data_IF_485202585862
#
_entry.id   IF_485202585862
#
_cell.length_a   1.000
_cell.length_b   1.000
_cell.length_c   1.000
_cell.angle_alpha   90.00
_cell.angle_beta   90.00
_cell.angle_gamma   90.00
#
_symmetry.space_group_name_H-M   'P 1'
#
loop_
_entity.id
_entity.type
_entity.pdbx_description
1 polymer ?
#
# COMPACT_ATOMS: atom_id res chain seq x y z
N UNK A 1 -12.74 4.51 -4.51
CA UNK A 1 -13.08 3.66 -3.47
C UNK A 1 -12.72 4.23 -2.25
N UNK A 2 -13.34 4.31 -0.97
CA UNK A 2 -13.35 5.28 0.18
C UNK A 2 -11.63 4.11 0.85
N UNK A 3 -10.72 5.20 0.81
CA UNK A 3 -9.39 4.60 1.37
C UNK A 3 -9.90 4.13 2.79
N UNK A 4 -10.89 4.85 4.14
CA UNK A 4 -11.33 4.25 5.27
C UNK A 4 -12.16 3.31 5.07
N UNK A 5 -12.93 2.77 4.20
CA UNK A 5 -13.09 1.71 3.86
C UNK A 5 -12.03 0.49 3.55
N UNK A 6 -11.32 0.27 2.33
CA UNK A 6 -10.62 -0.52 2.08
C UNK A 6 -9.70 -0.64 3.57
N UNK A 7 -9.08 -0.02 4.33
CA UNK A 7 -8.84 -0.26 5.41
C UNK A 7 -9.57 -1.01 6.28
N UNK A 8 -10.86 -1.00 6.83
CA UNK A 8 -11.38 -1.65 7.39
C UNK A 8 -11.86 -2.76 7.17
N UNK A 9 -12.02 -2.99 5.20
CA UNK A 9 -11.72 -4.13 5.03
C UNK A 9 -10.58 -4.93 5.03
N UNK A 10 -9.34 -4.51 4.79
CA UNK A 10 -8.34 -5.49 4.85
C UNK A 10 -7.97 -5.73 6.82
N UNK A 11 -8.89 -4.73 7.64
CA UNK A 11 -8.60 -4.90 9.23
C UNK A 11 -9.61 -6.58 9.33
N UNK A 12 -10.58 -6.63 8.98
CA UNK A 12 -11.50 -7.46 9.20
C UNK A 12 -11.22 -8.83 8.56
N UNK A 13 -10.85 -8.55 7.35
CA UNK A 13 -10.05 -9.82 6.91
C UNK A 13 -8.84 -10.77 7.58
N UNK A 14 -7.98 -9.81 8.23
CA UNK A 14 -6.89 -10.02 9.50
C UNK A 14 -7.59 -10.62 10.78
N UNK A 15 -8.38 -9.82 10.94
CA UNK A 15 -8.97 -10.62 12.56
C UNK A 15 -9.61 -11.81 12.45
N UNK A 16 -10.64 -11.78 10.94
CA UNK A 16 -11.02 -13.32 10.43
C UNK A 16 -10.06 -14.54 10.33
N UNK A 17 -9.23 -14.42 9.73
CA UNK A 17 -7.58 -14.89 10.53
C UNK A 17 -7.70 -15.77 11.38
N UNK A 18 -7.14 -14.32 12.36
CA UNK A 18 -7.32 -14.81 13.39
C UNK A 18 -8.29 -15.65 14.60
N UNK A 19 -9.68 -15.19 14.37
CA UNK A 19 -10.11 -15.60 14.66
C UNK A 19 -10.31 -17.23 14.07
N UNK A 20 -10.13 -17.58 12.88
CA UNK A 20 -10.22 -18.91 12.59
C UNK A 20 -8.91 -19.69 13.16
N UNK A 21 -8.02 -18.83 13.54
CA UNK A 21 -6.51 -20.04 14.02
C UNK A 21 -6.85 -20.24 15.21
N UNK A 22 -7.89 -19.23 16.57
CA UNK A 22 -7.95 -18.81 17.81
C UNK A 22 -8.81 -20.37 17.86
N UNK A 23 -10.14 -20.35 17.33
CA UNK A 23 -10.99 -21.58 16.87
C UNK A 23 -10.97 -22.54 16.56
N UNK A 24 -9.48 -23.27 15.33
CA UNK A 24 -8.82 -24.21 15.88
C UNK A 24 -8.21 -24.55 16.62
N UNK A 25 -7.18 -23.57 16.95
CA UNK A 25 -6.40 -24.27 18.73
C UNK A 25 -7.30 -24.43 19.60
N UNK A 26 -8.78 -23.83 19.70
CA UNK A 26 -9.65 -24.25 20.89
C UNK A 26 -10.06 -25.65 20.22
N UNK A 27 -10.59 -25.77 19.47
CA UNK A 27 -11.17 -27.46 18.95
C UNK A 27 -9.99 -28.33 19.16
N UNK A 28 -8.59 -28.41 18.88
CA UNK A 28 -7.69 -29.20 19.68
C UNK A 28 -7.13 -29.17 20.31
N UNK A 29 -7.41 -28.40 21.71
CA UNK A 29 -7.06 -28.64 23.20
C UNK A 29 -7.99 -29.20 23.69
N UNK A 30 -9.22 -29.36 22.83
CA UNK A 30 -9.83 -30.85 23.58
C UNK A 30 -10.39 -30.97 24.85
N UNK A 31 -10.41 -29.28 25.71
CA UNK A 31 -10.65 -29.03 27.22
C UNK A 31 -12.03 -29.71 27.56
N UNK A 32 -12.62 -30.28 27.91
CA UNK A 32 -13.66 -31.10 28.45
C UNK A 32 -14.23 -30.37 29.93
N UNK A 33 -13.11 -29.27 30.45
CA UNK A 33 -13.63 -28.83 31.55
C UNK A 33 -14.70 -27.85 31.69
N UNK A 34 -15.55 -27.35 32.80
CA UNK A 34 -16.80 -26.57 32.96
C UNK A 34 -15.78 -24.96 32.63
N UNK A 35 -16.88 -23.99 31.41
CA UNK A 35 -16.11 -23.12 31.22
C UNK A 35 -16.47 -21.98 32.22
N UNK A 36 -16.60 -22.20 33.32
CA UNK A 36 -16.69 -21.49 34.64
C UNK A 36 -15.28 -21.56 35.32
N UNK A 37 -14.50 -22.22 35.50
CA UNK A 37 -13.38 -22.73 35.91
C UNK A 37 -11.95 -21.68 35.57
N UNK A 38 -11.10 -20.56 35.75
CA UNK A 38 -10.31 -19.81 35.85
C UNK A 38 -9.11 -20.26 36.57
N UNK A 39 -7.83 -20.12 36.12
CA UNK A 39 -6.78 -19.62 36.52
C UNK A 39 -6.35 -18.43 37.48
N UNK A 40 -5.91 -18.71 38.78
CA UNK A 40 -5.51 -17.84 39.52
C UNK A 40 -4.20 -18.06 40.06
N UNK A 41 -2.81 -17.02 39.64
CA UNK A 41 -2.11 -17.01 40.04
C UNK A 41 -1.47 -16.41 41.14
N UNK A 42 -1.07 -16.84 42.41
CA UNK A 42 -0.59 -15.69 43.82
C UNK A 42 0.84 -15.77 43.72
N UNK A 43 1.16 -14.16 43.04
CA UNK A 43 2.66 -14.18 42.49
C UNK A 43 3.69 -14.32 44.10
N UNK A 44 3.20 -13.83 44.69
CA UNK A 44 3.78 -13.97 46.14
C UNK A 44 4.44 -15.15 46.70
N UNK A 45 3.66 -16.54 46.18
CA UNK A 45 3.90 -17.92 46.57
C UNK A 45 4.31 -18.51 45.82
N UNK A 46 4.40 -17.89 44.10
CA UNK A 46 4.13 -18.98 43.08
C UNK A 46 3.47 -20.15 43.10
N UNK A 47 2.19 -19.65 43.52
CA UNK A 47 1.11 -21.07 43.55
C UNK A 47 0.54 -20.70 42.37
N UNK A 48 -0.47 -22.16 41.18
CA UNK A 48 -1.09 -21.77 40.94
C UNK A 48 -2.76 -22.73 41.72
N UNK A 49 -3.50 -22.07 41.89
CA UNK A 49 -4.99 -22.17 41.91
C UNK A 49 -5.88 -22.16 40.72
N UNK A 50 -7.32 -23.44 40.68
CA UNK A 50 -7.99 -23.19 39.69
C UNK A 50 -9.41 -22.59 40.49
N UNK A 51 -9.84 -20.78 40.61
CA UNK A 51 -11.07 -20.51 40.78
C UNK A 51 -12.71 -21.13 39.99
N UNK A 52 -13.10 -20.85 40.76
CA UNK A 52 -14.99 -20.88 39.53
C UNK A 52 -14.58 -19.16 39.63
N UNK A 53 -15.39 -18.61 38.52
CA UNK A 53 -16.04 -17.53 37.94
C UNK A 53 -16.81 -16.94 39.18
N UNK A 54 -17.72 -17.63 40.33
CA UNK A 54 -18.74 -17.30 41.10
C UNK A 54 -17.96 -16.83 42.07
N UNK A 55 -17.13 -18.11 42.58
CA UNK A 55 -16.14 -17.83 43.85
C UNK A 55 -14.82 -17.89 43.82
N UNK A 56 -14.13 -16.33 43.16
CA UNK A 56 -12.61 -16.33 43.11
C UNK A 56 -11.94 -16.26 44.09
N UNK A 57 -12.54 -16.35 45.41
CA UNK A 57 -11.62 -16.20 46.73
C UNK A 57 -11.13 -17.84 47.12
N UNK A 58 -12.04 -18.30 46.84
CA UNK A 58 -12.06 -20.14 46.79
C UNK A 58 -11.52 -20.74 45.80
N UNK A 59 -10.33 -21.23 45.56
CA UNK A 59 -9.42 -21.89 44.46
C UNK A 59 -9.07 -22.93 45.05
N UNK A 60 -8.42 -24.29 44.11
CA UNK A 60 -8.44 -25.61 44.56
C UNK A 60 -7.15 -25.48 43.88
N UNK A 61 -5.88 -25.59 44.53
CA UNK A 61 -4.25 -25.60 44.38
C UNK A 61 -4.28 -26.45 43.65
N UNK A 62 -3.15 -26.06 42.27
CA UNK A 62 -2.93 -27.42 41.59
C UNK A 62 -1.28 -27.39 41.92
N UNK A 63 -0.84 -28.60 42.31
CA UNK A 63 0.66 -28.82 42.65
C UNK A 63 1.21 -28.96 41.18
N UNK A 64 2.61 -28.82 40.98
CA UNK A 64 3.65 -29.07 39.83
C UNK A 64 3.37 -29.81 38.79
N UNK A 65 3.41 -31.04 39.14
CA UNK A 65 2.53 -32.51 38.72
C UNK A 65 1.68 -32.21 37.48
N UNK A 66 0.10 -31.08 37.73
CA UNK A 66 -0.76 -30.92 37.41
C UNK A 66 -0.59 -29.76 36.74
N UNK A 67 0.35 -29.06 36.66
CA UNK A 67 0.85 -27.75 35.54
C UNK A 67 0.07 -27.99 34.46
N UNK A 68 -0.15 -29.27 34.03
CA UNK A 68 -0.75 -29.14 32.48
C UNK A 68 -2.03 -28.60 32.54
N UNK A 69 -3.01 -29.10 33.53
CA UNK A 69 -4.01 -28.62 33.85
C UNK A 69 -4.60 -27.08 33.93
N UNK A 70 -3.59 -26.45 34.54
CA UNK A 70 -3.29 -24.80 34.88
C UNK A 70 -3.14 -24.48 33.16
N UNK A 71 -2.31 -25.01 32.50
CA UNK A 71 -2.19 -24.68 31.17
C UNK A 71 -3.18 -24.25 30.26
N UNK A 72 -4.25 -25.68 30.62
CA UNK A 72 -5.10 -25.87 29.43
C UNK A 72 -6.42 -25.28 29.88
N UNK A 73 -6.99 -25.11 31.19
CA UNK A 73 -7.79 -23.91 31.39
C UNK A 73 -7.38 -22.42 30.88
N UNK A 74 -6.06 -22.28 31.45
CA UNK A 74 -5.23 -20.69 30.88
C UNK A 74 -5.37 -20.51 29.51
N UNK A 75 -5.63 -21.30 28.66
CA UNK A 75 -5.42 -21.54 27.14
C UNK A 75 -6.85 -21.25 26.56
N UNK A 76 -7.76 -22.23 27.05
CA UNK A 76 -8.93 -22.32 26.95
C UNK A 76 -9.85 -20.71 27.45
N UNK A 77 -9.49 -20.37 28.39
CA UNK A 77 -9.57 -18.43 28.70
C UNK A 77 -9.69 -17.95 27.45
N UNK A 78 -8.19 -17.93 27.85
CA UNK A 78 -7.07 -16.96 26.39
C UNK A 78 -8.33 -16.98 25.28
N UNK A 79 -8.08 -18.10 24.70
CA UNK A 79 -8.89 -18.28 22.81
C UNK A 79 -10.15 -17.80 23.07
N UNK A 80 -11.62 -18.34 24.30
CA UNK A 80 -12.69 -17.81 24.37
C UNK A 80 -13.07 -15.90 24.28
N UNK A 81 -11.74 -15.28 25.27
CA UNK A 81 -11.76 -14.04 25.55
C UNK A 81 -11.07 -13.45 24.25
N UNK A 82 -10.38 -14.16 23.77
CA UNK A 82 -9.58 -13.96 22.49
C UNK A 82 -10.88 -13.56 20.99
N UNK A 83 -11.71 -14.56 21.00
CA UNK A 83 -12.42 -14.96 19.92
C UNK A 83 -13.68 -13.55 20.21
N UNK A 84 -13.88 -13.25 21.51
CA UNK A 84 -15.09 -12.44 21.84
C UNK A 84 -14.67 -11.24 21.80
N UNK A 85 -13.78 -11.13 21.97
CA UNK A 85 -12.82 -9.75 21.59
C UNK A 85 -12.76 -9.17 20.12
N UNK A 86 -12.46 -10.33 19.23
CA UNK A 86 -12.18 -10.11 18.09
C UNK A 86 -14.06 -9.86 17.42
N UNK A 87 -14.63 -10.92 17.78
CA UNK A 87 -16.35 -10.61 17.22
C UNK A 87 -16.47 -9.61 17.40
N UNK A 88 -16.62 -8.89 18.68
CA UNK A 88 -16.49 -7.60 18.85
C UNK A 88 -16.29 -6.24 18.23
N UNK A 89 -15.37 -6.50 17.46
CA UNK A 89 -14.47 -5.75 16.28
C UNK A 89 -14.83 -6.10 15.50
N UNK A 90 -14.89 -7.40 15.34
CA UNK A 90 -16.05 -7.50 13.65
C UNK A 90 -17.17 -6.59 13.42
N UNK A 91 -17.86 -6.96 14.76
CA UNK A 91 -19.20 -6.44 14.89
C UNK A 91 -19.01 -4.95 14.40
N UNK A 92 -18.32 -3.91 15.08
CA UNK A 92 -17.98 -2.52 14.88
C UNK A 92 -17.48 -2.16 13.72
N UNK A 93 -16.84 -2.85 12.87
CA UNK A 93 -16.27 -2.71 11.89
C UNK A 93 -17.56 -2.81 10.62
N UNK A 94 -18.30 -4.01 10.28
CA UNK A 94 -19.08 -4.37 9.89
C UNK A 94 -20.16 -3.35 10.11
N UNK A 95 -20.67 -2.54 11.05
CA UNK A 95 -22.04 -1.65 11.61
C UNK A 95 -21.00 -0.45 11.01
N UNK A 96 -19.55 0.07 11.07
CA UNK A 96 -19.06 1.31 10.68
C UNK A 96 -18.77 1.18 9.39
N UNK A 97 -18.72 0.10 8.08
CA UNK A 97 -18.79 0.50 6.83
C UNK A 97 -20.10 0.21 6.37
N UNK A 98 -21.41 -0.40 7.20
CA UNK A 98 -22.69 -0.20 6.34
C UNK A 98 -22.82 1.37 6.52
N UNK A 99 -22.69 2.01 7.95
CA UNK A 99 -22.78 3.51 8.20
C UNK A 99 -22.55 4.63 7.38
N UNK A 100 -21.42 4.39 6.75
CA UNK A 100 -20.64 5.18 6.10
C UNK A 100 -21.16 5.60 4.89
N UNK A 101 -22.03 4.71 4.48
CA UNK A 101 -22.72 4.41 3.03
C UNK A 101 -21.95 4.91 1.73
N UNK A 102 -22.19 5.68 0.92
CA UNK A 102 -21.62 6.61 -0.40
C UNK A 102 -20.42 7.14 0.37
N UNK A 103 -19.66 7.41 -0.37
CA UNK A 103 -18.41 8.50 -0.33
C UNK A 103 -19.05 9.93 -0.51
N UNK A 104 -18.31 11.29 0.18
CA UNK A 104 -18.89 12.24 0.03
C UNK A 104 -18.20 12.37 -1.69
N UNK A 105 -17.53 12.25 -1.86
CA UNK A 105 -16.62 12.16 -3.62
C UNK A 105 -17.88 11.68 -4.41
N UNK A 106 -18.71 10.69 -3.89
CA UNK A 106 -19.12 9.58 -4.99
C UNK A 106 -20.62 10.80 -5.26
N UNK A 107 -21.20 11.76 -4.41
CA UNK A 107 -22.26 12.58 -4.80
C UNK A 107 -22.09 13.18 -6.10
N UNK A 108 -21.05 13.83 -6.32
CA UNK A 108 -21.16 14.56 -7.35
C UNK A 108 -21.58 13.66 -8.89
N UNK A 109 -20.66 12.64 -8.85
CA UNK A 109 -21.40 11.55 -9.75
C UNK A 109 -22.43 10.42 -9.64
N UNK A 110 -23.26 11.13 -8.62
CA UNK A 110 -24.59 10.34 -8.46
C UNK A 110 -25.43 11.44 -8.91
N UNK A 111 -25.22 12.82 -9.44
CA UNK A 111 -25.93 13.82 -9.60
C UNK A 111 -26.65 13.35 -11.70
N UNK A 112 -27.40 14.06 -11.79
CA UNK A 112 -27.87 14.22 -13.27
C UNK A 112 -26.82 14.90 -13.82
N UNK A 113 -26.30 14.54 -15.50
CA UNK A 113 -25.62 15.62 -15.99
C UNK A 113 -25.69 16.78 -16.14
N UNK A 114 -27.12 17.40 -16.33
CA UNK A 114 -27.01 18.75 -16.39
C UNK A 114 -27.37 19.17 -14.93
N UNK A 115 -27.09 18.35 -13.56
CA UNK A 115 -26.99 19.26 -12.98
C UNK A 115 -25.09 19.34 -12.59
N UNK A 116 -24.34 18.24 -12.99
CA UNK A 116 -23.33 18.55 -13.08
C UNK A 116 -22.36 19.16 -13.18
N UNK A 117 -23.04 19.90 -14.92
CA UNK A 117 -22.76 20.89 -15.60
C UNK A 117 -22.36 22.22 -14.91
N UNK A 118 -23.77 22.38 -14.07
CA UNK A 118 -23.98 23.87 -13.29
C UNK A 118 -23.17 24.01 -11.91
N UNK A 119 -22.59 22.76 -11.54
CA UNK A 119 -21.64 22.60 -10.38
C UNK A 119 -20.19 22.27 -10.56
N UNK A 120 -19.43 22.97 -9.88
CA UNK A 120 -17.62 23.06 -9.80
C UNK A 120 -17.54 21.91 -8.80
N UNK A 121 -17.51 20.88 -8.48
CA UNK A 121 -17.32 19.38 -7.19
C UNK A 121 -16.02 20.12 -6.35
N UNK A 122 -16.35 19.84 -4.99
CA UNK A 122 -15.29 19.97 -3.70
C UNK A 122 -14.26 19.80 -4.29
N UNK A 123 -14.40 18.55 -4.71
CA UNK A 123 -13.39 17.28 -4.97
C UNK A 123 -13.50 17.19 -6.13
N UNK A 124 -12.46 17.00 -6.97
CA UNK A 124 -12.69 16.91 -8.85
C UNK A 124 -13.04 15.35 -8.78
N UNK A 125 -13.82 14.82 -9.80
CA UNK A 125 -13.79 13.71 -10.00
C UNK A 125 -12.18 13.12 -10.88
N UNK A 126 -11.89 11.92 -10.96
CA UNK A 126 -10.39 11.07 -11.12
C UNK A 126 -10.04 11.71 -12.53
N UNK A 127 -11.22 12.01 -13.27
CA UNK A 127 -11.05 12.29 -14.99
C UNK A 127 -11.26 14.21 -14.80
N UNK A 128 -11.52 14.58 -13.75
CA UNK A 128 -11.08 16.29 -13.74
C UNK A 128 -9.87 16.64 -13.23
N UNK A 129 -9.18 15.70 -12.50
CA UNK A 129 -7.81 16.08 -11.76
C UNK A 129 -6.88 15.21 -12.66
N UNK A 130 -7.27 14.29 -13.38
CA UNK A 130 -6.20 14.16 -14.37
C UNK A 130 -6.07 14.94 -15.60
N UNK A 131 -7.32 15.05 -15.96
CA UNK A 131 -7.15 16.77 -17.37
C UNK A 131 -6.91 18.12 -16.67
N UNK A 132 -6.78 18.46 -15.62
CA UNK A 132 -6.43 19.60 -14.34
C UNK A 132 -4.80 19.10 -14.57
N UNK A 133 -4.13 17.81 -14.16
CA UNK A 133 -2.86 17.74 -14.31
C UNK A 133 -2.25 17.73 -14.98
N UNK A 134 -2.93 17.02 -16.36
CA UNK A 134 -2.21 17.01 -18.31
C UNK A 134 -1.98 18.23 -18.66
N UNK A 135 -3.08 18.91 -18.22
CA UNK A 135 -3.43 20.52 -19.04
C UNK A 135 -2.46 21.38 -18.41
N UNK A 136 -1.50 21.25 -17.10
CA UNK A 136 -0.17 22.17 -16.88
C UNK A 136 0.73 22.23 -17.62
N UNK A 137 1.11 23.64 -18.57
CA UNK A 137 2.17 23.45 -19.23
C UNK A 137 3.72 23.10 -18.56
N UNK A 138 4.64 22.39 -19.84
CA UNK A 138 5.56 22.40 -19.05
C UNK A 138 6.69 22.11 -20.25
N UNK A 139 8.10 22.32 -19.89
CA UNK A 139 9.36 22.20 -20.88
C UNK A 139 9.84 21.31 -21.11
N UNK A 140 9.63 20.60 -21.61
CA UNK A 140 10.82 18.92 -21.47
C UNK A 140 12.17 19.82 -21.92
N UNK A 141 13.15 18.61 -21.33
CA UNK A 141 14.70 19.10 -21.63
C UNK A 141 14.53 19.03 -23.49
N UNK A 142 15.54 19.96 -23.92
CA UNK A 142 15.86 20.13 -25.26
C UNK A 142 16.29 18.96 -25.76
N UNK A 143 16.60 18.36 -27.12
CA UNK A 143 16.71 17.66 -27.66
C UNK A 143 18.30 18.13 -28.23
N UNK A 144 19.38 17.11 -27.94
CA UNK A 144 20.43 18.08 -28.83
C UNK A 144 20.50 18.11 -30.21
N UNK A 145 20.86 19.18 -30.95
CA UNK A 145 20.88 19.77 -32.65
C UNK A 145 21.49 18.92 -33.29
N UNK A 146 22.59 17.92 -32.57
CA UNK A 146 22.81 16.71 -33.54
C UNK A 146 22.52 15.25 -32.94
N UNK A 147 21.67 15.22 -32.44
CA UNK A 147 20.87 13.99 -32.19
C UNK A 147 19.84 13.67 -33.02
N UNK A 148 20.46 12.69 -34.30
CA UNK A 148 19.59 12.22 -35.29
C UNK A 148 18.85 10.98 -34.96
N UNK A 149 18.57 10.30 -33.73
CA UNK A 149 17.50 9.76 -32.78
C UNK A 149 15.97 9.65 -33.23
N UNK A 150 15.00 9.12 -33.98
CA UNK A 150 13.99 9.21 -33.73
C UNK A 150 13.14 8.18 -33.23
N UNK A 151 13.04 7.87 -31.80
CA UNK A 151 12.36 7.02 -31.22
C UNK A 151 11.34 7.62 -30.94
N UNK A 152 9.89 6.68 -31.43
CA UNK A 152 8.96 7.02 -31.05
C UNK A 152 8.24 6.62 -30.42
N UNK A 153 7.51 6.83 -29.11
CA UNK A 153 6.11 6.09 -28.83
C UNK A 153 4.96 5.82 -29.93
N UNK A 154 3.90 5.03 -29.21
CA UNK A 154 2.27 4.49 -29.87
C UNK A 154 1.68 5.98 -30.14
N UNK A 155 2.25 7.24 -29.46
CA UNK A 155 1.66 8.27 -29.14
C UNK A 155 1.98 9.67 -29.88
N UNK A 156 3.25 8.74 -30.86
CA UNK A 156 4.24 9.64 -31.70
C UNK A 156 5.08 10.45 -30.99
N UNK A 157 5.08 10.50 -29.46
CA UNK A 157 5.96 11.36 -28.73
C UNK A 157 7.82 10.58 -28.92
N UNK A 158 8.43 11.80 -29.35
CA UNK A 158 10.03 11.64 -29.54
C UNK A 158 10.16 11.23 -27.86
N UNK A 159 11.13 10.52 -27.71
CA UNK A 159 11.80 9.93 -26.24
C UNK A 159 13.27 9.46 -26.79
N UNK A 160 14.63 9.12 -25.51
CA UNK A 160 15.69 9.64 -25.96
C UNK A 160 16.33 7.83 -26.33
N UNK A 161 15.53 6.90 -25.79
CA UNK A 161 15.91 5.55 -25.75
C UNK A 161 15.12 4.60 -26.33
N UNK A 162 15.33 3.17 -26.88
CA UNK A 162 14.29 2.11 -27.30
C UNK A 162 13.44 1.90 -26.01
N UNK A 163 14.26 1.82 -24.37
CA UNK A 163 13.48 1.44 -23.29
C UNK A 163 12.38 2.52 -22.49
N UNK A 164 13.08 3.63 -23.34
CA UNK A 164 12.13 4.46 -23.03
C UNK A 164 10.79 4.44 -23.81
N UNK A 165 10.65 4.21 -25.10
CA UNK A 165 9.66 3.37 -25.65
C UNK A 165 8.97 2.43 -25.20
N UNK A 166 9.67 1.50 -24.32
CA UNK A 166 8.99 0.47 -23.95
C UNK A 166 8.15 0.84 -22.41
N UNK A 167 8.64 1.64 -22.09
CA UNK A 167 7.78 2.26 -20.69
C UNK A 167 7.14 3.17 -21.14
N UNK A 168 7.33 4.27 -22.24
CA UNK A 168 6.44 4.54 -22.38
C UNK A 168 4.60 4.23 -23.03
N UNK A 169 5.20 2.95 -23.77
CA UNK A 169 4.06 2.65 -24.84
C UNK A 169 2.97 1.22 -23.93
N UNK A 170 3.91 0.94 -22.26
CA UNK A 170 3.16 0.33 -21.41
C UNK A 170 2.71 0.90 -20.36
N UNK A 171 2.73 2.75 -20.24
CA UNK A 171 2.07 3.53 -19.23
C UNK A 171 0.63 3.49 -20.63
N UNK A 172 1.00 3.88 -21.66
CA UNK A 172 -0.53 4.29 -22.51
C UNK A 172 -1.02 2.87 -22.38
N UNK A 173 -1.07 1.18 -22.33
CA UNK A 173 -1.28 0.18 -22.80
C UNK A 173 -2.21 0.18 -21.49
N UNK A 174 -1.66 0.53 -20.09
CA UNK A 174 -2.16 0.54 -18.98
C UNK A 174 -3.28 1.98 -18.41
N UNK A 175 -3.50 2.60 -19.45
CA UNK A 175 -4.02 3.86 -19.38
C UNK A 175 -3.59 4.94 -17.90
N UNK A 176 -1.95 4.40 -17.66
CA UNK A 176 -1.38 5.33 -16.46
C UNK A 176 -1.48 6.89 -17.44
N UNK A 177 -1.70 8.12 -16.81
CA UNK A 177 -1.18 9.44 -17.35
C UNK A 177 0.15 9.82 -16.72
N UNK A 178 0.76 10.22 -17.77
CA UNK A 178 2.17 10.48 -17.55
C UNK A 178 2.37 11.89 -18.42
N UNK A 179 3.70 11.78 -17.67
CA UNK A 179 4.76 13.90 -18.33
C UNK A 179 5.68 13.15 -18.85
N UNK A 180 6.33 12.99 -19.90
CA UNK A 180 7.75 12.44 -20.68
C UNK A 180 8.79 13.98 -19.91
N UNK A 181 9.72 13.65 -19.34
CA UNK A 181 10.48 14.71 -19.20
C UNK A 181 9.97 15.48 -18.25
N UNK A 182 9.57 15.66 -17.30
CA UNK A 182 8.88 16.70 -16.74
C UNK A 182 9.75 17.63 -16.09
N UNK A 183 9.94 18.89 -15.94
CA UNK A 183 11.06 19.27 -14.88
C UNK A 183 10.70 19.78 -13.83
N UNK A 184 11.56 19.40 -12.60
CA UNK A 184 11.75 19.25 -11.15
C UNK A 184 12.27 20.53 -10.68
N UNK A 185 11.79 21.49 -10.17
CA UNK A 185 13.00 23.12 -9.31
C UNK A 185 13.48 22.37 -8.24
N UNK A 186 15.09 22.41 -8.15
CA UNK A 186 15.20 22.02 -6.82
C UNK A 186 16.02 23.44 -6.72
N UNK A 187 15.83 24.25 -5.01
CA UNK A 187 16.33 25.61 -4.99
C UNK A 187 17.95 25.08 -4.86
N UNK A 188 18.27 24.37 -4.50
CA UNK A 188 20.07 23.92 -4.62
C UNK A 188 20.77 23.82 -5.89
N UNK A 189 19.83 22.94 -6.69
CA UNK A 189 20.46 21.77 -7.82
C UNK A 189 20.23 22.11 -9.35
N UNK A 190 19.37 23.49 -9.30
CA UNK A 190 18.57 23.82 -10.49
C UNK A 190 17.39 22.60 -10.38
N UNK A 191 17.19 22.36 -12.02
CA UNK A 191 16.28 21.89 -13.06
C UNK A 191 16.69 20.50 -13.27
N UNK A 192 15.93 19.18 -12.50
CA UNK A 192 16.02 18.18 -12.82
C UNK A 192 14.79 17.57 -13.78
N UNK A 193 15.36 16.74 -14.67
CA UNK A 193 14.17 15.79 -15.52
C UNK A 193 14.07 14.36 -15.67
N UNK A 194 13.21 14.30 -14.50
CA UNK A 194 12.43 12.64 -14.66
C UNK A 194 12.24 12.17 -15.99
N UNK A 195 12.70 10.82 -16.31
CA UNK A 195 12.44 10.29 -17.85
C UNK A 195 10.64 10.29 -18.14
N UNK A 196 10.32 9.95 -16.95
CA UNK A 196 8.66 10.01 -16.73
C UNK A 196 8.10 10.82 -15.67
N UNK A 197 7.02 11.41 -15.34
CA UNK A 197 6.53 11.87 -14.21
C UNK A 197 4.83 11.38 -14.40
N UNK A 198 4.77 10.04 -13.73
CA UNK A 198 3.68 9.04 -13.83
C UNK A 198 2.35 9.86 -12.40
N UNK A 199 1.15 9.21 -12.96
CA UNK A 199 0.18 9.96 -12.01
C UNK A 199 -0.21 8.75 -11.48
N UNK A 200 -0.02 8.10 -10.03
CA UNK A 200 -1.10 7.07 -9.61
C UNK A 200 -2.87 8.26 -9.41
N UNK A 201 -3.50 7.84 -10.21
CA UNK A 201 -4.73 8.14 -9.67
C UNK A 201 -5.72 8.28 -8.89
N UNK A 202 -5.61 7.14 -8.03
CA UNK A 202 -6.37 6.46 -6.94
C UNK A 202 -5.70 7.42 -5.45
N UNK A 203 -4.26 7.25 -5.47
CA UNK A 203 -3.63 8.01 -4.54
C UNK A 203 -3.54 9.76 -4.47
N UNK A 204 -3.59 9.62 -6.04
CA UNK A 204 -3.69 11.75 -6.67
C UNK A 204 -2.22 11.54 -6.00
N UNK A 205 -1.20 11.23 -6.20
CA UNK A 205 0.06 10.62 -5.98
C UNK A 205 0.86 10.83 -7.41
N UNK A 206 2.12 12.06 -7.37
CA UNK A 206 2.88 11.82 -8.47
C UNK A 206 4.07 10.97 -8.53
N UNK A 207 4.35 10.18 -9.13
CA UNK A 207 5.33 9.06 -9.19
C UNK A 207 6.21 9.19 -10.36
N UNK A 208 7.77 9.40 -9.55
CA UNK A 208 8.61 10.03 -10.82
C UNK A 208 8.91 8.12 -10.92
N UNK A 209 9.74 8.01 -12.31
CA UNK A 209 10.79 7.08 -13.17
C UNK A 209 11.38 7.58 -14.22
N UNK A 210 12.96 6.78 -13.71
CA UNK A 210 14.12 6.96 -14.16
C UNK A 210 14.13 5.52 -15.02
N UNK A 211 14.92 5.44 -16.02
CA UNK A 211 15.61 4.45 -16.58
C UNK A 211 16.60 4.06 -16.60
N UNK A 212 17.80 3.66 -16.08
CA UNK A 212 19.14 3.41 -15.80
C UNK A 212 19.80 2.72 -17.25
N UNK A 213 20.25 3.44 -17.96
CA UNK A 213 20.08 2.60 -19.80
C UNK A 213 21.72 2.36 -19.82
N UNK A 214 22.96 2.43 -18.65
CA UNK A 214 24.10 2.03 -18.57
C UNK A 214 24.66 1.59 -17.79
N UNK A 215 24.31 0.85 -17.15
CA UNK A 215 24.62 0.71 -15.28
C UNK A 215 26.29 0.16 -15.57
N UNK A 216 26.61 -0.63 -16.39
CA UNK A 216 27.78 -1.04 -16.40
C UNK A 216 29.16 -0.29 -16.78
N UNK A 217 28.56 1.15 -16.94
CA UNK A 217 29.38 2.18 -17.67
C UNK A 217 29.80 3.03 -15.88
N UNK A 218 30.87 3.15 -15.13
CA UNK A 218 31.34 3.73 -13.73
C UNK A 218 31.09 4.82 -14.06
N UNK A 219 31.56 5.44 -14.72
CA UNK A 219 31.07 7.23 -14.81
C UNK A 219 29.70 7.73 -15.02
N UNK A 220 29.04 7.01 -15.53
CA UNK A 220 27.27 6.71 -15.32
C UNK A 220 26.82 6.55 -14.23
N UNK A 221 27.28 5.24 -13.84
CA UNK A 221 26.41 4.98 -12.34
C UNK A 221 27.13 5.51 -11.45
N UNK A 222 28.22 6.19 -11.10
CA UNK A 222 28.33 7.66 -10.35
C UNK A 222 27.53 9.00 -10.29
N UNK A 223 27.43 9.16 -11.52
CA UNK A 223 26.30 10.49 -11.92
C UNK A 223 24.74 9.92 -11.27
N UNK A 224 24.32 8.41 -11.85
CA UNK A 224 22.87 8.71 -11.36
C UNK A 224 22.81 8.11 -9.70
N UNK A 225 24.11 7.62 -8.99
CA UNK A 225 24.07 7.32 -7.49
C UNK A 225 23.98 8.80 -7.18
N UNK A 226 24.45 10.04 -7.69
CA UNK A 226 24.42 11.04 -6.84
C UNK A 226 23.00 11.90 -7.33
N UNK A 227 22.29 11.38 -8.62
CA UNK A 227 21.22 11.74 -8.35
C UNK A 227 20.09 11.09 -7.40
N UNK A 228 20.32 9.66 -7.89
CA UNK A 228 19.14 9.52 -6.97
C UNK A 228 19.22 9.90 -5.07
N UNK A 229 20.92 10.00 -4.32
CA UNK A 229 20.66 11.01 -3.72
C UNK A 229 19.90 11.99 -3.28
N UNK A 230 20.08 12.91 -4.50
CA UNK A 230 19.73 14.10 -4.48
C UNK A 230 17.68 14.12 -4.74
N UNK A 231 17.24 13.07 -5.40
CA UNK A 231 15.99 13.29 -4.61
C UNK A 231 15.56 12.38 -3.74
N UNK A 232 16.39 11.89 -2.96
CA UNK A 232 15.75 11.29 -1.53
C UNK A 232 16.06 12.59 -0.54
N UNK A 233 16.96 13.46 -0.28
CA UNK A 233 17.36 14.53 -0.16
C UNK A 233 16.05 15.96 0.04
N UNK A 234 15.47 15.03 -1.28
CA UNK A 234 14.36 16.44 -1.55
C UNK A 234 12.41 16.16 -1.37
N UNK A 235 12.68 14.19 -0.84
CA UNK A 235 11.51 13.80 -0.20
C UNK A 235 10.93 12.93 -1.01
N UNK A 236 11.95 12.68 -2.17
CA UNK A 236 11.65 11.44 -3.37
C UNK A 236 12.28 10.57 -3.55
N UNK A 237 11.50 9.40 -2.81
CA UNK A 237 12.37 7.96 -1.99
C UNK A 237 12.26 6.81 -3.30
N UNK A 238 13.04 5.88 -3.58
CA UNK A 238 13.30 4.55 -3.98
C UNK A 238 12.47 4.21 -3.41
N UNK A 239 11.32 3.26 -4.05
CA UNK A 239 10.54 2.53 -3.58
C UNK A 239 9.04 2.87 -2.57
N UNK A 240 8.94 4.40 -2.79
CA UNK A 240 7.86 5.19 -2.49
C UNK A 240 7.04 6.07 -3.24
N UNK A 241 7.85 7.21 -3.83
CA UNK A 241 7.59 7.68 -5.16
C UNK A 241 8.40 7.85 -6.16
N UNK A 242 9.71 7.34 -6.28
CA UNK A 242 10.69 7.11 -7.10
C UNK A 242 10.56 5.47 -8.00
N UNK A 243 10.28 5.33 -8.92
CA UNK A 243 10.68 4.04 -9.74
C UNK A 243 12.09 4.31 -10.02
N UNK A 244 13.11 3.66 -10.19
CA UNK A 244 13.85 3.16 -10.66
C UNK A 244 14.28 1.50 -11.54
N UNK A 245 14.31 1.85 -13.09
CA UNK A 245 14.45 0.37 -13.80
C UNK A 245 16.20 0.74 -14.25
N UNK A 246 16.91 -0.70 -14.29
CA UNK A 246 18.22 -0.59 -14.87
C UNK A 246 18.29 -1.65 -15.79
N UNK A 247 19.27 -1.01 -16.66
CA UNK A 247 20.17 -1.96 -17.59
C UNK A 247 21.31 -1.79 -17.91
N UNK A 248 21.88 -3.05 -18.55
CA UNK A 248 23.14 -3.07 -19.15
C UNK A 248 23.22 -3.31 -20.25
N UNK A 249 24.76 -3.59 -20.48
CA UNK A 249 24.87 -3.76 -21.90
C UNK A 249 24.62 -5.94 -22.41
N UNK A 250 24.65 -6.59 -21.45
CA UNK A 250 24.39 -7.73 -21.18
C UNK A 250 22.63 -8.08 -20.22
N UNK A 251 22.26 -7.43 -19.71
CA UNK A 251 20.97 -7.45 -19.22
C UNK A 251 20.10 -5.85 -19.48
N UNK A 252 19.17 -6.46 -20.75
CA UNK A 252 18.35 -5.32 -20.96
C UNK A 252 16.72 -4.93 -20.15
N UNK A 253 16.15 -5.03 -20.29
CA UNK A 253 15.47 -3.96 -20.02
C UNK A 253 14.08 -4.71 -19.73
N UNK A 254 13.83 -5.96 -18.72
CA UNK A 254 12.33 -6.29 -18.94
C UNK A 254 10.94 -5.91 -18.52
N UNK A 255 10.56 -5.98 -19.77
CA UNK A 255 9.24 -5.82 -19.89
C UNK A 255 7.77 -5.95 -18.98
N UNK A 256 8.21 -7.54 -18.12
CA UNK A 256 7.38 -7.85 -17.36
C UNK A 256 7.53 -6.88 -16.13
N UNK A 257 8.94 -7.19 -15.87
CA UNK A 257 9.10 -5.79 -14.82
C UNK A 257 8.41 -4.81 -14.69
N UNK A 258 8.66 -4.48 -15.89
CA UNK A 258 7.68 -2.85 -16.13
C UNK A 258 6.56 -2.69 -15.56
N UNK A 259 5.80 -3.99 -16.35
CA UNK A 259 4.34 -4.16 -16.04
C UNK A 259 4.12 -4.15 -14.78
N UNK A 260 4.84 -5.09 -13.87
CA UNK A 260 4.39 -4.99 -12.26
C UNK A 260 4.95 -3.75 -11.76
N UNK A 261 6.63 -3.14 -12.17
CA UNK A 261 5.98 -1.80 -11.33
C UNK A 261 5.09 -0.90 -11.61
N UNK A 262 4.44 -1.06 -12.87
CA UNK A 262 3.34 -0.38 -13.28
C UNK A 262 2.06 -0.50 -12.22
N UNK A 263 1.63 -1.96 -12.22
CA UNK A 263 0.63 -2.64 -11.09
C UNK A 263 1.06 -1.99 -9.85
N UNK A 264 1.79 -1.92 -9.28
CA UNK A 264 2.46 -1.82 -7.52
C UNK A 264 2.19 -0.50 -7.49
N UNK A 265 2.49 0.13 -8.01
CA UNK A 265 2.86 1.84 -7.88
C UNK A 265 1.94 2.60 -8.72
N UNK A 266 1.51 2.56 -9.45
CA UNK A 266 0.31 3.47 -9.95
C UNK A 266 -1.01 2.97 -10.60
N UNK A 267 -1.56 1.55 -10.24
CA UNK A 267 -2.89 0.66 -10.38
C UNK A 267 -3.22 0.20 -8.97
N UNK A 268 -2.26 0.49 -7.60
CA UNK A 268 -2.82 -0.31 -6.57
C UNK A 268 -2.32 0.93 -5.22
#
# INVERSE_FOLDING_TARGET
MNPTLELLTKRKEQLETYRNEAVKRLKKLNYKGEPKFHVRIDTKKDQIFVVNSENRKQGKYISPDNVRKAEQIATYDYLNAFIKRIDKEITLINTTIHKLGASPEDYYTSLTNARQNLIKPIIPTDAQFVEAWLSQPYEPKPFDENDDTDFRTVKDERVRSKSEILIANALERKQVPYKYECPILFNELGIIHPDFTALNVKRRKQIYWEHLGKMDDPDYARKNAFRINVYQKHGIYLGDNLIVTMETSTLPLDVKLVDSLIKHYLLE
#
